data_IF_753618412427
#
_entry.id   IF_753618412427
#
_cell.length_a   1.000
_cell.length_b   1.000
_cell.length_c   1.000
_cell.angle_alpha   90.00
_cell.angle_beta   90.00
_cell.angle_gamma   90.00
#
_symmetry.space_group_name_H-M   'P 1'
#
loop_
_entity.id
_entity.type
_entity.pdbx_description
1 polymer ?
#
# COMPACT_ATOMS: atom_id res chain seq x y z
N UNK A 1 -0.67 -44.57 13.93
CA UNK A 1 -1.96 -44.40 14.26
C UNK A 1 -2.28 -43.34 12.95
N UNK A 2 -2.96 -43.63 11.83
CA UNK A 2 -3.33 -42.93 10.81
C UNK A 2 -4.08 -42.31 10.53
N UNK A 3 -5.05 -41.28 10.59
CA UNK A 3 -6.27 -40.70 10.07
C UNK A 3 -6.43 -41.07 8.55
N UNK A 4 -7.30 -41.49 7.51
CA UNK A 4 -7.43 -41.75 6.54
C UNK A 4 -7.59 -40.68 5.92
N UNK A 5 -6.65 -39.69 5.19
CA UNK A 5 -6.65 -38.26 4.49
C UNK A 5 -8.12 -37.99 3.70
N UNK A 6 -9.20 -39.04 3.43
CA UNK A 6 -10.01 -39.25 2.39
C UNK A 6 -11.10 -38.32 3.51
N UNK A 7 -11.00 -38.47 5.07
CA UNK A 7 -12.45 -37.59 5.32
C UNK A 7 -12.25 -36.56 5.35
N UNK A 8 -11.02 -35.87 6.07
CA UNK A 8 -10.55 -34.55 5.09
C UNK A 8 -10.53 -33.96 4.50
N UNK A 9 -10.43 -34.17 3.09
CA UNK A 9 -10.52 -33.99 2.12
C UNK A 9 -12.03 -33.70 1.74
N UNK A 10 -12.76 -34.64 2.21
CA UNK A 10 -14.06 -34.43 1.89
C UNK A 10 -15.03 -33.18 2.71
N UNK A 11 -14.62 -33.04 4.39
CA UNK A 11 -14.60 -31.94 5.19
C UNK A 11 -14.44 -30.90 4.15
N UNK A 12 -13.09 -30.42 3.66
CA UNK A 12 -12.69 -29.40 3.22
C UNK A 12 -13.35 -29.08 1.50
N UNK A 13 -14.06 -29.79 1.00
CA UNK A 13 -14.77 -30.05 -0.42
C UNK A 13 -15.32 -29.60 0.08
N UNK A 14 -16.96 -29.98 1.00
CA UNK A 14 -18.13 -29.56 1.71
C UNK A 14 -17.67 -27.77 2.21
N UNK A 15 -16.91 -27.70 3.22
CA UNK A 15 -17.00 -26.63 3.55
C UNK A 15 -16.43 -25.29 2.05
N UNK A 16 -15.97 -25.57 1.40
CA UNK A 16 -15.40 -24.92 0.25
C UNK A 16 -16.45 -25.08 -0.85
N UNK A 17 -17.33 -26.07 -0.80
CA UNK A 17 -18.81 -26.09 -1.73
C UNK A 17 -19.51 -24.86 -0.98
N UNK A 18 -19.79 -25.31 0.75
CA UNK A 18 -20.91 -24.01 1.56
C UNK A 18 -19.93 -22.42 0.99
N UNK A 19 -18.92 -22.32 1.21
CA UNK A 19 -18.22 -20.90 1.15
C UNK A 19 -18.79 -20.02 -0.52
N UNK A 20 -18.19 -21.01 -1.41
CA UNK A 20 -18.76 -20.58 -2.97
C UNK A 20 -20.14 -20.66 -2.79
N UNK A 21 -21.14 -21.27 -2.16
CA UNK A 21 -22.13 -21.09 -2.73
C UNK A 21 -22.99 -19.90 -1.74
N UNK A 22 -22.19 -19.11 -0.81
CA UNK A 22 -22.72 -17.80 -0.06
C UNK A 22 -22.55 -16.72 -1.12
N UNK A 23 -21.46 -17.09 -2.55
CA UNK A 23 -21.54 -15.89 -3.34
C UNK A 23 -22.24 -16.54 -4.58
N UNK A 24 -23.17 -17.75 -4.38
CA UNK A 24 -24.13 -18.05 -5.74
C UNK A 24 -23.50 -18.48 -7.14
N UNK A 25 -21.92 -18.85 -6.58
CA UNK A 25 -20.96 -19.11 -7.52
C UNK A 25 -21.31 -20.77 -7.56
N UNK A 26 -21.70 -21.36 -6.99
CA UNK A 26 -22.30 -22.91 -6.48
C UNK A 26 -23.25 -23.72 -8.10
N UNK A 27 -22.35 -25.30 -8.78
CA UNK A 27 -22.80 -25.21 -10.14
C UNK A 27 -24.34 -26.73 -9.17
N UNK A 28 -25.19 -26.66 -9.80
CA UNK A 28 -26.76 -27.22 -9.61
C UNK A 28 -26.06 -28.81 -9.38
N UNK A 29 -25.60 -28.99 -10.46
CA UNK A 29 -24.77 -30.44 -10.79
C UNK A 29 -24.54 -31.39 -9.72
N UNK A 30 -23.84 -30.88 -8.51
CA UNK A 30 -23.21 -31.75 -7.59
C UNK A 30 -23.89 -32.05 -6.64
N UNK A 31 -25.02 -31.41 -6.59
CA UNK A 31 -26.65 -32.14 -5.23
C UNK A 31 -27.29 -32.69 -6.12
N UNK A 32 -27.58 -32.96 -7.46
CA UNK A 32 -28.35 -33.93 -7.85
C UNK A 32 -27.39 -34.62 -7.91
N UNK A 33 -26.13 -34.83 -8.66
CA UNK A 33 -25.43 -36.57 -8.42
C UNK A 33 -24.99 -36.94 -7.51
N UNK A 34 -25.24 -36.74 -6.53
CA UNK A 34 -24.69 -37.67 -5.30
C UNK A 34 -26.34 -37.98 -4.04
N UNK A 35 -27.52 -38.01 -3.74
CA UNK A 35 -28.16 -38.06 -3.63
C UNK A 35 -29.14 -39.50 -3.71
N UNK A 36 -28.66 -40.49 -3.11
CA UNK A 36 -29.13 -41.80 -3.39
C UNK A 36 -30.52 -42.08 -3.01
N UNK A 37 -31.51 -40.93 -2.34
CA UNK A 37 -32.55 -41.41 -1.87
C UNK A 37 -33.85 -40.24 -2.12
N UNK A 38 -34.73 -40.29 -2.17
CA UNK A 38 -35.83 -39.15 -2.66
C UNK A 38 -36.05 -38.29 -1.21
N UNK A 39 -36.24 -39.21 -0.33
CA UNK A 39 -36.70 -38.25 0.96
C UNK A 39 -35.50 -37.33 0.96
N UNK A 40 -34.48 -38.25 1.20
CA UNK A 40 -33.35 -37.54 2.00
C UNK A 40 -32.78 -36.06 1.54
N UNK A 41 -32.87 -36.66 -0.21
CA UNK A 41 -32.76 -34.84 -1.20
C UNK A 41 -33.64 -34.27 -0.72
N UNK A 42 -35.13 -34.26 -0.08
CA UNK A 42 -35.59 -33.01 0.29
C UNK A 42 -35.26 -32.61 1.57
N UNK A 43 -35.07 -33.26 2.26
CA UNK A 43 -34.55 -32.38 3.97
C UNK A 43 -32.72 -31.69 3.46
N UNK A 44 -31.84 -32.62 2.85
CA UNK A 44 -30.99 -31.89 2.38
C UNK A 44 -31.20 -30.76 1.86
N UNK A 45 -31.88 -30.44 0.70
CA UNK A 45 -32.21 -29.04 -0.03
C UNK A 45 -32.98 -28.57 0.58
N UNK A 46 -33.91 -28.66 1.98
CA UNK A 46 -34.71 -27.79 2.57
C UNK A 46 -33.46 -27.20 3.58
N UNK A 47 -32.80 -27.80 4.02
CA UNK A 47 -32.16 -27.51 5.17
C UNK A 47 -30.73 -26.29 4.50
N UNK A 48 -30.73 -27.16 3.55
CA UNK A 48 -29.73 -25.95 2.50
C UNK A 48 -29.90 -24.60 2.44
N UNK A 49 -31.19 -24.27 1.61
CA UNK A 49 -31.79 -23.37 1.29
C UNK A 49 -32.55 -22.55 2.68
N UNK A 50 -32.33 -23.07 3.74
CA UNK A 50 -32.67 -22.34 5.31
C UNK A 50 -31.08 -21.89 5.76
N UNK A 51 -30.35 -22.35 5.74
CA UNK A 51 -28.72 -22.16 5.89
C UNK A 51 -28.31 -20.84 4.67
N UNK A 52 -28.64 -21.22 3.52
CA UNK A 52 -28.62 -19.61 2.52
C UNK A 52 -29.27 -18.80 2.99
N UNK A 53 -30.51 -18.71 3.34
CA UNK A 53 -30.98 -17.37 4.18
C UNK A 53 -30.84 -16.92 5.14
N UNK A 54 -30.58 -17.89 5.72
CA UNK A 54 -30.13 -17.34 7.04
C UNK A 54 -28.73 -16.71 7.27
N UNK A 55 -27.87 -17.48 6.62
CA UNK A 55 -25.88 -17.38 6.72
C UNK A 55 -26.42 -15.45 5.96
N UNK A 56 -27.02 -15.57 4.98
CA UNK A 56 -26.81 -14.03 4.09
C UNK A 56 -27.56 -12.84 5.07
N UNK A 57 -28.58 -13.16 5.41
CA UNK A 57 -29.17 -12.28 6.57
C UNK A 57 -28.39 -12.03 7.56
N UNK A 58 -28.10 -12.82 7.85
CA UNK A 58 -27.13 -12.69 8.93
C UNK A 58 -26.04 -11.64 9.01
N UNK A 59 -25.34 -12.31 8.13
CA UNK A 59 -23.74 -11.92 7.47
C UNK A 59 -24.12 -10.37 6.78
N UNK A 60 -25.41 -10.08 6.43
CA UNK A 60 -25.65 -8.77 5.79
C UNK A 60 -25.90 -7.67 7.11
N UNK A 61 -26.45 -8.42 8.31
CA UNK A 61 -26.89 -7.91 9.07
C UNK A 61 -25.47 -7.29 10.30
N UNK A 62 -24.88 -8.00 10.37
CA UNK A 62 -23.65 -7.92 11.30
C UNK A 62 -22.70 -7.58 10.19
N UNK A 63 -22.48 -7.24 8.87
CA UNK A 63 -21.98 -6.62 8.45
C UNK A 63 -21.89 -4.78 8.47
N UNK A 64 -23.35 -4.63 8.15
CA UNK A 64 -23.93 -3.31 8.37
C UNK A 64 -23.73 -2.85 10.06
N UNK A 65 -24.17 -3.64 10.80
CA UNK A 65 -23.60 -2.94 12.10
C UNK A 65 -22.52 -2.79 12.41
N UNK A 66 -21.21 -3.30 11.92
CA UNK A 66 -20.15 -3.68 12.31
C UNK A 66 -19.78 -1.89 11.56
N UNK A 67 -19.74 -1.99 9.84
CA UNK A 67 -19.40 -0.86 8.95
C UNK A 67 -19.77 0.62 9.93
N UNK A 68 -21.31 0.20 10.21
CA UNK A 68 -21.83 1.82 10.98
C UNK A 68 -21.28 1.88 12.28
N UNK A 69 -21.07 1.44 12.85
CA UNK A 69 -19.95 1.34 14.04
C UNK A 69 -18.68 1.90 13.73
N UNK A 70 -17.91 1.51 12.80
CA UNK A 70 -16.51 1.35 12.44
C UNK A 70 -17.07 3.21 11.40
N UNK A 71 -17.66 3.23 10.87
CA UNK A 71 -17.90 4.72 10.70
C UNK A 71 -18.21 5.75 11.20
N UNK A 72 -19.14 5.74 12.45
CA UNK A 72 -19.17 6.67 13.52
C UNK A 72 -17.95 6.91 14.22
N UNK A 73 -17.19 5.48 14.68
CA UNK A 73 -16.51 6.18 15.18
C UNK A 73 -14.97 6.49 14.56
N UNK A 74 -15.04 6.25 13.00
CA UNK A 74 -13.83 7.34 12.27
C UNK A 74 -14.61 8.72 11.89
N UNK A 75 -15.82 8.57 12.01
CA UNK A 75 -16.82 10.03 11.71
C UNK A 75 -16.53 11.28 12.91
N UNK A 76 -16.03 10.55 14.00
CA UNK A 76 -16.11 11.40 14.98
C UNK A 76 -14.71 12.31 15.14
N UNK A 77 -13.69 11.82 14.35
CA UNK A 77 -12.23 12.29 14.76
C UNK A 77 -12.01 12.96 13.12
N UNK A 78 -13.09 12.46 12.19
CA UNK A 78 -12.33 12.61 10.63
C UNK A 78 -12.00 14.18 9.88
N UNK A 79 -12.62 15.20 10.74
CA UNK A 79 -12.17 16.21 10.67
C UNK A 79 -10.70 16.99 11.08
N UNK A 80 -10.49 16.58 12.37
CA UNK A 80 -9.00 16.27 13.03
C UNK A 80 -8.28 15.77 11.85
N UNK A 81 -8.28 14.45 11.62
CA UNK A 81 -7.67 13.52 10.84
C UNK A 81 -7.09 14.64 9.75
N UNK A 82 -8.42 14.78 8.91
CA UNK A 82 -8.20 15.21 7.33
C UNK A 82 -7.59 16.56 7.66
N UNK A 83 -7.37 17.14 8.64
CA UNK A 83 -6.93 18.36 8.64
C UNK A 83 -5.22 18.38 9.04
N UNK A 84 -4.72 17.37 9.88
CA UNK A 84 -3.74 16.94 10.32
C UNK A 84 -3.23 16.09 8.79
N UNK A 85 -4.17 15.28 8.05
CA UNK A 85 -3.21 15.15 6.78
C UNK A 85 -2.93 15.66 5.65
N UNK A 86 -4.14 16.86 5.86
CA UNK A 86 -3.62 18.05 4.89
C UNK A 86 -2.40 18.72 5.15
N UNK A 87 -2.37 19.04 6.47
CA UNK A 87 -1.11 20.07 7.10
C UNK A 87 0.36 19.13 6.93
N UNK A 88 0.66 17.71 6.70
CA UNK A 88 1.40 16.98 6.52
C UNK A 88 1.66 16.80 5.10
N UNK A 89 0.95 17.14 4.27
CA UNK A 89 0.90 16.99 2.60
C UNK A 89 1.45 18.54 2.51
N UNK A 90 0.51 19.42 2.86
CA UNK A 90 1.02 20.94 2.52
C UNK A 90 2.47 21.19 3.41
N UNK A 91 3.08 20.64 4.28
CA UNK A 91 4.36 20.49 4.90
C UNK A 91 5.09 19.94 3.98
N UNK A 92 4.82 18.62 3.56
CA UNK A 92 5.74 18.46 2.21
C UNK A 92 6.03 18.96 1.14
N UNK A 93 4.85 19.96 0.11
CA UNK A 93 4.82 20.65 -0.56
C UNK A 93 5.65 21.69 -0.14
N UNK A 94 6.43 22.44 1.13
CA UNK A 94 6.81 23.76 1.53
C UNK A 94 7.96 22.83 1.58
N UNK A 95 9.16 21.75 1.94
CA UNK A 95 10.21 21.01 1.88
C UNK A 95 10.76 20.93 0.55
N UNK A 96 9.64 20.35 -0.27
CA UNK A 96 10.22 19.71 -1.17
C UNK A 96 10.92 20.52 -2.44
N UNK A 97 11.26 20.73 -3.02
CA UNK A 97 12.15 21.06 -4.43
C UNK A 97 10.51 21.55 -5.08
N UNK A 98 10.09 22.72 -5.38
CA UNK A 98 9.17 23.12 -6.45
C UNK A 98 8.60 22.90 -7.54
N UNK A 99 9.75 22.07 -8.11
CA UNK A 99 9.41 21.27 -9.38
C UNK A 99 9.44 20.42 -9.63
N UNK A 100 7.78 19.72 -10.45
CA UNK A 100 7.84 18.56 -10.20
C UNK A 100 8.32 17.75 -10.69
N UNK A 101 8.29 15.99 -10.50
CA UNK A 101 9.18 15.29 -11.40
C UNK A 101 8.71 14.97 -12.54
N UNK A 102 9.07 14.73 -13.29
CA UNK A 102 10.73 14.29 -13.39
C UNK A 102 12.04 15.63 -13.85
N UNK A 103 11.23 16.45 -13.38
CA UNK A 103 11.95 18.13 -14.09
C UNK A 103 12.55 18.75 -13.10
N UNK A 104 12.39 18.45 -11.96
CA UNK A 104 13.23 18.32 -10.60
C UNK A 104 14.80 17.83 -10.92
N UNK A 105 14.96 16.84 -11.76
CA UNK A 105 16.34 16.07 -11.69
C UNK A 105 17.35 17.46 -12.49
N UNK A 106 16.61 18.25 -13.48
CA UNK A 106 17.89 19.52 -14.24
C UNK A 106 17.50 20.35 -13.39
N UNK A 107 16.97 21.18 -12.65
CA UNK A 107 17.35 21.91 -11.70
C UNK A 107 17.90 22.24 -10.53
N UNK A 108 17.96 20.75 -9.96
CA UNK A 108 19.52 20.16 -9.35
C UNK A 108 20.36 20.03 -9.14
N UNK A 109 20.70 19.70 -11.04
CA UNK A 109 22.13 19.79 -11.69
C UNK A 109 22.44 21.21 -11.46
N UNK A 110 21.79 22.42 -12.23
CA UNK A 110 21.68 23.89 -11.80
C UNK A 110 22.42 24.24 -10.30
N UNK A 111 21.46 23.97 -9.80
CA UNK A 111 21.93 24.47 -8.34
C UNK A 111 22.79 23.84 -7.28
N UNK A 112 22.98 22.46 -7.90
CA UNK A 112 24.62 21.97 -7.33
C UNK A 112 25.27 22.70 -7.99
N UNK A 113 25.91 22.48 -9.07
CA UNK A 113 26.94 23.41 -9.91
C UNK A 113 26.56 24.60 -9.42
N UNK A 114 26.31 25.74 -8.89
CA UNK A 114 26.55 27.17 -8.28
C UNK A 114 27.26 27.11 -6.98
N UNK A 115 26.53 25.59 -6.36
CA UNK A 115 27.01 25.28 -4.50
C UNK A 115 28.25 25.04 -5.20
N UNK A 116 28.78 24.33 -5.95
CA UNK A 116 30.25 23.75 -5.84
C UNK A 116 30.93 24.92 -6.24
N UNK A 117 30.38 25.84 -7.66
CA UNK A 117 31.63 27.20 -8.07
C UNK A 117 31.57 28.09 -6.67
N UNK A 118 30.78 28.40 -5.90
CA UNK A 118 30.30 29.39 -5.06
C UNK A 118 31.91 28.42 -3.21
N UNK A 119 31.35 26.89 -3.75
CA UNK A 119 32.76 26.29 -2.85
C UNK A 119 34.28 26.49 -3.47
N UNK A 120 34.41 26.40 -4.71
CA UNK A 120 35.88 26.65 -5.43
C UNK A 120 36.24 27.78 -4.98
N UNK A 121 35.34 28.95 -5.24
CA UNK A 121 36.08 30.41 -4.56
C UNK A 121 36.02 30.60 -3.25
N UNK A 122 35.14 30.49 -2.40
CA UNK A 122 35.40 30.91 -0.94
C UNK A 122 36.04 30.07 -0.58
N UNK A 123 36.04 29.03 -0.79
CA UNK A 123 37.06 27.96 0.61
C UNK A 123 38.06 27.10 -0.18
N UNK A 124 37.54 26.46 -0.87
CA UNK A 124 38.73 25.59 -1.82
C UNK A 124 40.04 26.22 -2.50
N UNK A 125 39.78 27.46 -3.07
CA UNK A 125 41.45 28.34 -4.31
C UNK A 125 41.57 29.31 -3.13
N UNK A 126 41.13 30.05 -2.10
CA UNK A 126 42.11 30.81 -0.93
C UNK A 126 42.57 29.54 0.07
N UNK A 127 42.06 28.41 0.47
CA UNK A 127 43.03 27.61 1.14
C UNK A 127 44.00 26.88 0.62
N UNK A 128 43.76 26.68 -0.85
CA UNK A 128 45.08 25.83 -1.59
C UNK A 128 46.24 26.98 -1.91
N UNK A 129 45.60 28.19 -2.04
CA UNK A 129 46.47 29.02 -2.35
C UNK A 129 47.48 29.69 -0.90
N UNK A 130 47.17 29.77 -0.21
CA UNK A 130 47.27 29.87 1.34
C UNK A 130 48.45 28.74 1.41
N UNK A 131 48.36 27.70 1.73
CA UNK A 131 49.13 26.49 1.52
C UNK A 131 50.20 26.39 0.49
N UNK A 132 50.23 26.58 -0.60
CA UNK A 132 51.43 26.40 -1.74
C UNK A 132 51.97 27.93 -1.41
N UNK A 133 51.54 29.18 -1.14
CA UNK A 133 52.07 30.16 -0.49
C UNK A 133 53.23 30.04 -0.14
N UNK A 134 52.78 29.07 1.49
CA UNK A 134 53.50 28.93 2.52
C UNK A 134 55.03 27.95 2.43
N UNK A 135 54.27 26.94 1.20
CA UNK A 135 55.42 25.85 0.58
C UNK A 135 56.21 26.50 -0.43
N UNK A 136 55.84 27.27 -1.48
CA UNK A 136 56.88 27.59 -2.61
C UNK A 136 57.28 28.93 -2.39
N UNK A 137 57.02 30.27 -1.35
CA UNK A 137 57.05 31.57 -1.56
C UNK A 137 56.49 31.86 -2.59
N UNK A 138 55.91 31.33 -3.64
CA UNK A 138 55.37 32.37 -4.57
C UNK A 138 53.48 31.94 -4.66
N UNK A 139 52.87 33.03 -5.79
CA UNK A 139 51.72 32.64 -5.84
C UNK A 139 51.05 31.72 -6.55
N UNK A 140 50.17 30.65 -6.08
CA UNK A 140 49.24 29.58 -6.94
C UNK A 140 49.23 29.81 -8.54
N UNK A 141 49.60 28.79 -9.12
CA UNK A 141 49.77 29.40 -11.05
C UNK A 141 48.08 29.35 -11.29
N UNK A 142 47.10 30.26 -11.04
CA UNK A 142 45.76 30.15 -12.06
C UNK A 142 46.44 29.71 -13.37
N UNK A 143 45.52 28.96 -13.56
CA UNK A 143 45.62 28.88 -15.43
C UNK A 143 44.90 30.29 -15.89
N UNK A 144 46.02 30.86 -16.71
CA UNK A 144 45.38 32.00 -17.34
C UNK A 144 44.05 31.61 -17.71
N UNK A 145 43.08 31.78 -17.91
CA UNK A 145 41.85 31.73 -18.86
C UNK A 145 42.25 33.10 -19.70
N UNK A 146 42.81 32.53 -20.95
CA UNK A 146 43.41 33.95 -21.77
C UNK A 146 42.46 34.53 -22.36
N UNK A 147 42.80 36.04 -22.85
CA UNK A 147 41.94 36.57 -24.28
C UNK A 147 40.79 35.99 -24.91
#
# INVERSE_FOLDING_TARGET
>A
MIFPSSRIDLLIKVTSDLMWSLFGQRSDDVMRAEAADDASKYVVLTLYFAFLILSTIMMINILVALLTKTFDNASNNAEIEWKFARAVIENQYRTMHGIVVPFNLITEREDRQKNYQSYYEEYLFPSITQRYKSKYGTSFPLSDRGA
#
